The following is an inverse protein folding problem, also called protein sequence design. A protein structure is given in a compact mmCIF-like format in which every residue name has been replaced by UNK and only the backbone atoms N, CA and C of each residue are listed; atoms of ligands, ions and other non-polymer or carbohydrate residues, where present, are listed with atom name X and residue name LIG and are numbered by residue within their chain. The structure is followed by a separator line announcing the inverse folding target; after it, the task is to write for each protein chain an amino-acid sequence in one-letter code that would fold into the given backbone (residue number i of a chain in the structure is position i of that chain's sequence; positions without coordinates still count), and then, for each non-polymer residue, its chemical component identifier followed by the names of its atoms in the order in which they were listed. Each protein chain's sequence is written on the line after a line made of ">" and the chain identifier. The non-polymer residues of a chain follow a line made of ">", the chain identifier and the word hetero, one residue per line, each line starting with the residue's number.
data_IF_864730875739
#
_entry.id   IF_864730875739
#
_cell.length_a   1.000
_cell.length_b   1.000
_cell.length_c   1.000
_cell.angle_alpha   90.00
_cell.angle_beta   90.00
_cell.angle_gamma   90.00
#
_symmetry.space_group_name_H-M   'P 1'
#
loop_
_entity.id
_entity.type
_entity.pdbx_description
1 polymer ?
#
# COMPACT_ATOMS: atom_id res chain seq x y z
N UNK A 1 -36.09 9.62 -5.57
CA UNK A 1 -35.06 10.69 -5.60
C UNK A 1 -34.17 11.10 -4.68
N UNK A 2 -34.76 10.97 -3.32
CA UNK A 2 -33.63 10.99 -2.20
C UNK A 2 -32.65 9.31 -1.81
N UNK A 3 -33.40 8.50 -1.69
CA UNK A 3 -32.73 7.14 -1.90
C UNK A 3 -31.83 7.13 -3.10
N UNK A 4 -31.92 7.76 -4.38
CA UNK A 4 -31.18 7.59 -5.57
C UNK A 4 -29.89 8.20 -5.42
N UNK A 5 -29.97 9.94 -4.93
CA UNK A 5 -28.93 10.09 -4.20
C UNK A 5 -28.23 10.01 -3.59
N UNK A 6 -28.51 9.21 -2.33
CA UNK A 6 -27.91 8.38 -1.38
C UNK A 6 -27.44 7.26 -1.93
N UNK A 7 -27.66 6.63 -2.66
CA UNK A 7 -26.84 5.32 -3.54
C UNK A 7 -25.86 6.03 -4.34
N UNK A 8 -26.15 6.95 -5.19
CA UNK A 8 -25.22 7.52 -5.56
C UNK A 8 -23.73 8.13 -5.23
N UNK A 9 -24.02 8.85 -3.54
CA UNK A 9 -22.61 9.15 -2.28
C UNK A 9 -21.96 8.55 -2.00
N UNK A 10 -23.05 7.18 -1.89
CA UNK A 10 -22.80 5.47 -1.34
C UNK A 10 -21.28 5.05 -2.12
N UNK A 11 -22.01 5.20 -3.82
CA UNK A 11 -21.13 4.52 -4.81
C UNK A 11 -20.20 5.66 -5.19
N UNK A 12 -19.44 6.87 -4.77
CA UNK A 12 -18.66 7.97 -4.86
C UNK A 12 -17.35 7.56 -4.28
N UNK A 13 -18.34 7.16 -2.83
CA UNK A 13 -17.28 7.36 -1.50
C UNK A 13 -16.76 5.84 -1.60
N UNK A 14 -17.31 4.86 -1.77
CA UNK A 14 -16.81 3.69 -1.45
C UNK A 14 -15.77 3.91 -2.85
N UNK A 15 -15.89 4.28 -3.61
CA UNK A 15 -15.20 4.31 -5.67
C UNK A 15 -13.61 4.71 -4.58
N UNK A 16 -13.94 6.15 -4.19
CA UNK A 16 -12.90 6.95 -4.19
C UNK A 16 -12.01 6.46 -2.92
N UNK A 17 -12.39 5.88 -1.96
CA UNK A 17 -11.52 5.49 -1.27
C UNK A 17 -11.19 4.60 -1.35
N UNK A 18 -11.12 3.22 -2.02
CA UNK A 18 -10.88 2.02 -2.75
C UNK A 18 -10.17 2.06 -3.76
N UNK A 19 -10.09 3.38 -4.79
CA UNK A 19 -9.02 3.71 -5.55
C UNK A 19 -8.17 4.54 -4.96
N UNK A 20 -8.00 5.34 -3.79
CA UNK A 20 -6.87 5.61 -3.08
C UNK A 20 -6.77 4.99 -2.48
N UNK A 21 -6.70 4.08 -1.82
CA UNK A 21 -6.27 2.84 -0.32
C UNK A 21 -5.42 1.86 -1.45
N UNK A 22 -5.72 1.91 -3.29
CA UNK A 22 -5.24 0.51 -3.69
C UNK A 22 -3.95 1.61 -4.61
N UNK A 23 -4.44 2.75 -5.13
CA UNK A 23 -3.55 3.36 -5.67
C UNK A 23 -1.72 3.56 -4.53
N UNK A 24 -2.07 3.94 -3.65
CA UNK A 24 -1.33 3.83 -2.20
C UNK A 24 -0.49 2.90 -2.25
N UNK A 25 -1.33 1.88 -2.05
CA UNK A 25 -0.24 0.46 -1.63
C UNK A 25 0.64 -0.25 -3.01
N UNK A 26 -0.23 0.32 -3.89
CA UNK A 26 0.72 0.14 -5.13
C UNK A 26 2.05 0.86 -5.17
N UNK A 27 1.32 1.72 -5.51
CA UNK A 27 2.47 2.92 -5.24
C UNK A 27 3.71 2.84 -4.65
N UNK A 28 3.72 2.07 -3.07
CA UNK A 28 4.68 1.79 -1.88
C UNK A 28 5.40 0.30 -2.69
N UNK A 29 4.61 -0.70 -3.57
CA UNK A 29 5.20 -1.65 -4.09
C UNK A 29 6.21 -1.57 -5.25
N UNK A 30 5.26 -0.49 -6.23
CA UNK A 30 6.41 0.02 -7.29
C UNK A 30 7.57 0.55 -6.97
N UNK A 31 7.44 1.69 -6.02
CA UNK A 31 8.97 2.30 -5.39
C UNK A 31 9.56 1.69 -4.57
N UNK A 32 9.20 0.32 -3.91
CA UNK A 32 9.60 -1.12 -3.44
C UNK A 32 10.76 -1.35 -4.64
N UNK A 33 10.09 -1.62 -5.71
CA UNK A 33 10.81 -2.67 -6.76
C UNK A 33 11.55 -1.25 -7.71
N UNK A 34 11.03 -0.25 -7.85
CA UNK A 34 12.56 0.83 -8.65
C UNK A 34 14.14 0.80 -7.38
N UNK A 35 13.46 0.73 -6.04
CA UNK A 35 14.41 1.12 -5.63
C UNK A 35 15.71 -0.67 -5.64
N UNK A 36 15.13 -1.37 -5.73
CA UNK A 36 15.67 -3.04 -5.80
C UNK A 36 16.35 -2.58 -7.16
N UNK A 37 15.72 -1.95 -8.66
CA UNK A 37 16.34 -2.31 -9.80
C UNK A 37 17.58 -0.83 -9.39
N UNK A 38 17.14 0.53 -8.58
CA UNK A 38 18.37 1.14 -8.53
C UNK A 38 19.66 0.63 -8.26
N UNK A 39 19.60 -0.35 -7.34
CA UNK A 39 20.78 -0.54 -6.73
C UNK A 39 21.52 -2.05 -7.62
N UNK A 40 20.68 -2.81 -7.93
CA UNK A 40 20.83 -3.75 -8.78
C UNK A 40 21.63 -3.30 -10.10
N UNK A 41 20.91 -2.69 -10.87
CA UNK A 41 20.69 -1.85 -12.65
C UNK A 41 20.54 -0.13 -12.18
N UNK A 42 21.41 0.62 -11.77
CA UNK A 42 20.95 1.51 -11.64
C UNK A 42 20.57 3.01 -12.66
N UNK A 43 20.97 2.22 -14.55
CA UNK A 43 20.87 2.97 -15.61
C UNK A 43 18.99 2.74 -15.79
N UNK A 44 18.58 1.25 -15.42
CA UNK A 44 17.35 0.85 -15.66
C UNK A 44 16.37 1.42 -14.37
N UNK A 45 16.80 2.24 -13.27
CA UNK A 45 15.95 2.06 -11.80
C UNK A 45 14.93 3.75 -11.96
N UNK A 46 15.95 4.30 -12.56
CA UNK A 46 15.59 6.09 -12.74
C UNK A 46 14.90 6.44 -14.08
N UNK A 47 14.86 5.02 -15.22
CA UNK A 47 13.87 5.69 -16.24
C UNK A 47 12.13 4.83 -16.06
N UNK A 48 12.79 3.65 -15.04
CA UNK A 48 11.25 3.17 -14.92
C UNK A 48 10.16 4.04 -13.88
N UNK A 49 10.59 4.42 -12.86
CA UNK A 49 10.01 5.54 -12.14
C UNK A 49 8.89 6.06 -12.04
N UNK A 50 8.46 6.99 -13.31
CA UNK A 50 7.12 7.49 -14.00
C UNK A 50 6.40 6.34 -14.31
N UNK A 51 6.75 5.55 -15.55
CA UNK A 51 6.09 4.07 -15.77
C UNK A 51 5.06 3.63 -14.88
N UNK A 52 5.93 3.04 -13.51
CA UNK A 52 5.60 2.83 -12.16
C UNK A 52 4.61 3.23 -11.78
N UNK A 53 4.94 4.61 -11.48
CA UNK A 53 3.43 5.44 -11.24
C UNK A 53 2.36 5.54 -12.20
N UNK A 54 2.78 5.88 -13.31
CA UNK A 54 1.06 5.38 -14.36
C UNK A 54 0.63 4.32 -14.17
N UNK A 55 1.24 3.37 -14.02
CA UNK A 55 0.70 1.62 -13.66
C UNK A 55 0.38 1.84 -12.67
N UNK A 56 0.45 2.11 -11.25
CA UNK A 56 0.17 2.54 -10.54
C UNK A 56 -1.32 3.06 -10.03
N UNK A 57 -1.82 4.02 -11.18
CA UNK A 57 -2.88 4.99 -10.85
C UNK A 57 -3.52 4.45 -12.35
N UNK A 58 -2.94 3.53 -13.08
CA UNK A 58 -4.21 2.77 -14.05
C UNK A 58 -4.64 1.35 -13.44
N UNK A 59 -3.80 1.19 -12.11
CA UNK A 59 -4.20 -0.26 -11.92
C UNK A 59 -5.05 -0.14 -10.89
N UNK A 60 -5.06 0.97 -9.86
CA UNK A 60 -5.89 1.08 -9.18
C UNK A 60 -7.59 1.89 -9.61
N UNK A 61 -7.52 2.39 -11.23
CA UNK A 61 -8.51 2.59 -11.54
C UNK A 61 -9.53 1.55 -12.12
N UNK A 62 -8.42 0.68 -12.21
CA UNK A 62 -9.01 -0.59 -13.28
C UNK A 62 -9.91 -1.57 -11.83
N UNK A 63 -9.12 -1.60 -10.70
CA UNK A 63 -9.99 -2.30 -9.46
C UNK A 63 -10.88 -1.32 -9.12
N UNK A 64 -10.89 -0.22 -8.58
CA UNK A 64 -12.19 0.57 -8.32
C UNK A 64 -12.87 0.86 -9.16
N UNK A 65 -13.14 0.57 -10.70
CA UNK A 65 -14.13 0.70 -11.49
C UNK A 65 -14.95 -0.60 -11.52
N UNK A 66 -14.49 -2.10 -11.23
CA UNK A 66 -14.79 -2.94 -11.49
C UNK A 66 -16.03 -3.12 -10.76
N UNK A 67 -16.30 -2.59 -9.41
CA UNK A 67 -17.70 -2.46 -8.58
C UNK A 67 -18.98 -2.19 -9.06
N UNK A 68 -18.08 -0.71 -9.98
CA UNK A 68 -19.11 0.10 -10.48
C UNK A 68 -19.92 -0.66 -12.22
N UNK A 69 -18.77 -1.54 -12.94
CA UNK A 69 -19.29 -2.41 -13.64
C UNK A 69 -20.02 -3.48 -13.27
N UNK A 70 -20.50 -4.11 -12.44
CA UNK A 70 -21.35 -5.01 -11.69
C UNK A 70 -19.83 -6.00 -10.81
N UNK A 71 -18.80 -5.95 -11.44
CA UNK A 71 -18.11 -7.52 -10.43
C UNK A 71 -17.61 -6.66 -8.65
N UNK A 72 -18.67 -7.23 -8.53
CA UNK A 72 -18.73 -6.64 -6.81
C UNK A 72 -19.14 -5.74 -7.11
N UNK A 73 -19.49 -4.74 -5.23
CA UNK A 73 -20.86 -3.80 -5.34
C UNK A 73 -20.12 -2.95 -4.34
N UNK A 74 -20.12 -1.43 -3.86
CA UNK A 74 -20.17 -0.63 -2.77
C UNK A 74 -21.18 -0.66 -1.88
N UNK A 75 -20.92 -0.83 -0.69
CA UNK A 75 -22.39 -0.63 0.33
C UNK A 75 -21.50 0.05 1.61
N UNK A 76 -23.14 0.73 2.30
CA UNK A 76 -22.35 0.98 3.50
C UNK A 76 -22.01 0.09 4.79
N UNK A 77 -20.75 0.49 5.55
CA UNK A 77 -20.08 -0.66 6.48
C UNK A 77 -21.09 -0.25 7.93
N UNK A 78 -21.01 -1.35 8.47
CA UNK A 78 -21.75 -1.86 9.58
C UNK A 78 -22.08 -0.82 10.71
N UNK A 79 -21.40 0.44 10.70
CA UNK A 79 -21.23 1.34 11.45
C UNK A 79 -21.81 2.64 10.95
N UNK A 80 -22.11 2.87 9.46
CA UNK A 80 -23.00 3.64 8.62
C UNK A 80 -22.30 4.91 8.77
N UNK A 81 -21.34 5.10 8.78
CA UNK A 81 -20.26 6.30 8.03
C UNK A 81 -19.56 5.87 7.22
N UNK A 82 -19.39 5.32 6.59
CA UNK A 82 -18.51 5.09 5.90
C UNK A 82 -18.40 4.00 4.54
N UNK A 83 -18.35 3.94 3.87
CA UNK A 83 -18.23 3.14 2.65
C UNK A 83 -17.33 1.99 2.10
N UNK A 84 -17.87 0.91 1.98
CA UNK A 84 -16.98 0.04 1.04
C UNK A 84 -17.30 -1.45 0.35
N UNK A 85 -16.24 -2.15 0.13
CA UNK A 85 -17.08 -3.01 -0.69
C UNK A 85 -17.72 -4.11 -0.02
N UNK A 86 -18.81 -4.65 -0.50
CA UNK A 86 -20.26 -5.26 0.10
C UNK A 86 -19.21 -6.53 0.20
N UNK A 87 -19.11 -7.21 1.52
CA UNK A 87 -18.47 -8.21 1.64
C UNK A 87 -19.66 -9.58 1.80
N UNK A 88 -20.95 -9.34 2.46
CA UNK A 88 -21.94 -9.99 2.37
C UNK A 88 -22.81 -10.34 1.15
N UNK A 89 -22.17 -10.34 -0.29
CA UNK A 89 -22.81 -10.50 -1.47
C UNK A 89 -22.82 -11.89 -2.23
N UNK A 90 -23.76 -12.84 -2.61
CA UNK A 90 -23.33 -14.17 -3.38
C UNK A 90 -22.28 -14.28 -3.78
N UNK A 91 -21.53 -13.52 -4.55
CA UNK A 91 -20.20 -13.90 -5.22
C UNK A 91 -19.12 -13.29 -4.34
N UNK A 92 -18.45 -13.77 -3.77
CA UNK A 92 -17.28 -13.33 -2.78
C UNK A 92 -15.95 -13.15 -3.53
N UNK A 93 -16.61 -13.35 -5.10
CA UNK A 93 -15.20 -13.58 -6.21
C UNK A 93 -14.36 -12.43 -6.10
N UNK A 94 -14.96 -11.32 -6.06
CA UNK A 94 -14.59 -9.52 -6.26
C UNK A 94 -13.66 -9.39 -4.98
N UNK A 95 -14.15 -9.84 -3.68
CA UNK A 95 -13.73 -9.62 -2.90
C UNK A 95 -12.02 -10.01 -2.46
N UNK A 96 -12.38 -11.68 -3.00
CA UNK A 96 -11.21 -12.63 -2.56
C UNK A 96 -10.07 -12.40 -3.82
N UNK A 97 -10.47 -11.81 -5.18
CA UNK A 97 -9.71 -11.37 -6.49
C UNK A 97 -8.71 -10.02 -5.77
N UNK A 98 -9.82 -9.08 -4.37
CA UNK A 98 -9.07 -7.95 -4.76
C UNK A 98 -8.20 -7.98 -3.65
N UNK A 99 -8.50 -9.08 -2.48
CA UNK A 99 -7.16 -9.31 -1.88
C UNK A 99 -6.36 -10.01 -1.87
N UNK A 100 -6.34 -10.37 -3.03
CA UNK A 100 -5.25 -11.21 -3.71
C UNK A 100 -4.17 -10.07 -4.00
N UNK A 101 -4.93 -9.40 -5.78
CA UNK A 101 -4.41 -8.63 -6.53
C UNK A 101 -4.19 -7.20 -5.58
N UNK A 102 -4.88 -6.62 -4.99
CA UNK A 102 -4.94 -4.80 -3.81
C UNK A 102 -4.04 -5.61 -2.92
N UNK A 103 -3.85 -6.25 -2.43
CA UNK A 103 -2.90 -6.85 -0.65
C UNK A 103 -1.74 -7.37 -0.87
N UNK A 104 -2.09 -8.95 -0.85
CA UNK A 104 -1.05 -9.75 -1.11
C UNK A 104 -0.31 -9.90 -2.31
N UNK A 105 -0.26 -9.63 -3.40
CA UNK A 105 0.67 -9.20 -4.67
C UNK A 105 1.43 -7.91 -4.10
N UNK A 106 0.38 -6.58 -3.58
CA UNK A 106 1.63 -5.42 -3.38
C UNK A 106 2.33 -5.50 -2.63
N UNK A 107 2.12 -6.42 -1.44
CA UNK A 107 2.84 -6.52 -0.14
C UNK A 107 4.17 -7.72 -0.47
N UNK A 108 3.66 -8.88 -1.22
CA UNK A 108 5.07 -9.67 -1.59
C UNK A 108 6.04 -9.37 -2.56
N UNK A 109 5.49 -8.38 -3.61
CA UNK A 109 6.36 -7.60 -4.30
C UNK A 109 7.59 -6.77 -3.24
N UNK A 110 6.68 -6.17 -2.02
CA UNK A 110 7.38 -4.93 -1.34
C UNK A 110 8.68 -5.89 -0.52
N UNK A 111 8.09 -7.49 0.19
CA UNK A 111 8.78 -7.89 0.93
C UNK A 111 10.15 -8.71 -0.03
N UNK A 112 9.76 -9.13 -1.24
CA UNK A 112 10.55 -9.39 -1.88
C UNK A 112 11.49 -8.74 -2.40
N UNK A 113 11.33 -7.49 -2.50
CA UNK A 113 12.12 -6.40 -3.19
C UNK A 113 13.12 -6.06 -2.00
N UNK A 114 12.63 -6.15 -0.74
CA UNK A 114 13.09 -5.62 0.78
C UNK A 114 14.16 -6.94 0.67
N UNK A 115 13.59 -8.02 0.95
CA UNK A 115 14.71 -8.95 0.77
C UNK A 115 15.97 -8.90 0.65
N UNK A 116 15.60 -8.97 -0.88
CA UNK A 116 16.68 -8.71 -1.86
C UNK A 116 18.06 -7.71 -1.26
N UNK A 117 17.33 -6.87 -1.13
CA UNK A 117 18.09 -5.46 -0.83
C UNK A 117 18.34 -5.78 0.05
N UNK A 118 18.43 -6.31 1.79
CA UNK A 118 18.97 -6.32 2.69
C UNK A 118 19.74 -7.73 2.93
N UNK A 119 19.58 -8.49 1.79
CA UNK A 119 20.66 -9.77 1.36
C UNK A 119 21.81 -9.61 0.94
N UNK A 120 21.51 -8.61 -0.52
CA UNK A 120 22.38 -7.46 -1.15
C UNK A 120 23.51 -7.11 -0.05
N UNK A 121 22.72 -6.44 0.71
CA UNK A 121 23.31 -5.47 1.99
C UNK A 121 23.99 -6.38 2.84
N UNK A 122 24.11 -7.40 3.06
CA UNK A 122 24.66 -8.10 3.88
C UNK A 122 25.57 -9.25 3.65
N UNK A 123 25.48 -9.77 2.46
CA UNK A 123 26.61 -9.96 1.49
C UNK A 123 28.02 -9.26 1.04
N UNK A 124 27.54 -7.59 0.48
CA UNK A 124 28.60 -6.65 0.72
C UNK A 124 29.16 -6.29 2.08
N UNK A 125 28.22 -6.13 3.10
CA UNK A 125 28.67 -6.06 4.24
C UNK A 125 30.01 -7.14 4.72
N UNK A 126 29.30 -8.41 4.80
CA UNK A 126 30.68 -9.58 4.40
C UNK A 126 31.66 -9.48 4.01
N UNK A 127 31.82 -9.01 2.65
CA UNK A 127 32.88 -8.71 1.60
C UNK A 127 33.54 -7.26 2.20
N UNK A 128 33.00 -5.97 2.42
CA UNK A 128 33.36 -5.20 3.04
C UNK A 128 34.09 -4.59 4.08
N UNK A 129 34.19 -5.64 5.40
CA UNK A 129 35.23 -6.11 5.81
C UNK A 129 36.85 -6.59 5.23
N UNK A 130 36.17 -6.89 3.89
CA UNK A 130 37.42 -7.00 3.29
C UNK A 130 37.68 -6.00 2.24
N UNK A 131 37.01 -4.53 1.77
CA UNK A 131 37.01 -3.80 1.04
C UNK A 131 36.99 -2.21 0.96
N UNK A 132 37.88 -2.14 2.80
CA UNK A 132 37.91 -1.00 3.15
C UNK A 132 38.92 -0.37 2.61
N UNK A 133 39.45 -0.24 1.35
CA UNK A 133 40.37 0.95 0.90
C UNK A 133 39.77 1.33 -0.36
N UNK A 134 38.23 1.77 -0.55
CA UNK A 134 38.17 3.22 -1.43
C UNK A 134 37.27 4.02 -0.91
N UNK A 135 37.28 5.14 -0.03
CA UNK A 135 37.14 6.22 0.17
C UNK A 135 36.72 6.82 -1.10
N UNK A 136 35.58 6.84 -1.57
CA UNK A 136 34.46 8.34 -1.89
C UNK A 136 32.69 7.86 -1.71
N UNK A 137 32.21 6.81 -1.29
CA UNK A 137 30.67 6.99 -1.49
C UNK A 137 30.08 6.26 -0.37
N UNK A 138 30.60 7.70 0.69
CA UNK A 138 30.01 7.34 2.45
C UNK A 138 28.45 8.10 2.04
N UNK A 139 28.39 9.07 1.72
CA UNK A 139 27.46 9.82 1.97
C UNK A 139 25.72 9.27 1.19
N UNK A 140 25.81 8.68 -0.41
CA UNK A 140 25.30 8.61 -1.19
C UNK A 140 24.51 7.44 -0.28
N UNK A 141 25.19 6.61 0.03
CA UNK A 141 24.91 5.02 0.50
C UNK A 141 24.18 5.58 2.51
N UNK A 142 24.36 6.65 3.11
CA UNK A 142 23.77 6.76 3.65
C UNK A 142 22.12 7.59 3.55
N UNK A 143 22.15 7.90 2.55
CA UNK A 143 20.42 8.72 1.77
C UNK A 143 19.42 7.29 1.81
N UNK A 144 20.66 6.94 0.42
CA UNK A 144 19.71 5.41 0.33
C UNK A 144 19.57 4.29 1.06
N UNK A 145 20.28 4.49 2.60
CA UNK A 145 19.74 3.43 3.18
C UNK A 145 18.76 4.01 4.38
N UNK A 146 18.70 5.12 4.65
CA UNK A 146 17.55 5.74 5.35
C UNK A 146 16.13 5.87 4.57
N UNK A 147 16.18 6.43 3.31
CA UNK A 147 14.81 6.02 2.19
C UNK A 147 14.30 4.68 2.35
N UNK A 148 15.43 4.09 1.98
CA UNK A 148 15.27 1.85 2.45
C UNK A 148 14.72 1.76 3.89
N UNK A 149 14.83 2.27 4.76
CA UNK A 149 14.58 2.02 6.42
C UNK A 149 12.78 2.93 6.33
N UNK A 150 12.58 4.14 5.59
CA UNK A 150 11.39 4.74 5.72
C UNK A 150 10.67 3.71 5.09
N UNK A 151 10.70 3.00 3.89
CA UNK A 151 9.79 2.69 3.34
C UNK A 151 9.38 1.69 3.66
N UNK A 152 10.45 0.79 3.92
CA UNK A 152 10.03 -0.28 4.98
C UNK A 152 9.23 -0.12 6.35
N UNK A 153 9.26 0.74 6.86
CA UNK A 153 8.67 1.20 7.97
C UNK A 153 7.16 1.97 7.67
N UNK A 154 7.19 2.39 6.01
CA UNK A 154 6.07 2.51 6.10
C UNK A 154 4.95 1.29 5.56
N UNK A 155 5.79 0.19 4.12
CA UNK A 155 5.49 -1.00 4.34
C UNK A 155 5.20 -2.00 5.58
N UNK A 156 5.27 -1.80 6.72
CA UNK A 156 5.30 -2.60 7.60
C UNK A 156 3.90 -2.24 8.25
N UNK A 157 4.20 -0.70 8.47
CA UNK A 157 2.61 -0.05 8.82
C UNK A 157 1.17 -0.46 8.44
N UNK A 158 1.41 -0.28 6.75
CA UNK A 158 0.38 -0.20 5.90
C UNK A 158 -0.29 -1.77 6.07
N UNK A 159 0.39 -2.45 6.10
CA UNK A 159 0.24 -4.41 6.21
C UNK A 159 -0.47 -4.34 7.54
N UNK A 160 0.55 -4.08 8.64
CA UNK A 160 -0.68 -4.31 10.07
C UNK A 160 -1.57 -3.70 9.88
N UNK A 161 -1.44 -2.33 9.58
CA UNK A 161 -3.06 -1.64 9.56
C UNK A 161 -4.12 -2.09 8.95
N UNK A 162 -4.11 -3.05 7.50
CA UNK A 162 -4.84 -3.47 6.70
C UNK A 162 -5.31 -4.86 6.76
N UNK A 163 -4.62 -5.59 7.52
CA UNK A 163 -4.72 -7.12 7.46
C UNK A 163 -5.56 -7.33 8.45
N UNK A 164 -6.11 -6.53 9.76
CA UNK A 164 -6.93 -6.95 10.22
C UNK A 164 -8.59 -6.84 9.50
N UNK A 165 -8.53 -5.60 9.03
CA UNK A 165 -9.69 -5.34 8.24
C UNK A 165 -10.07 -6.20 7.23
N UNK A 166 -8.53 -6.88 6.37
CA UNK A 166 -9.19 -7.44 5.15
C UNK A 166 -9.30 -9.09 5.53
N UNK A 167 -8.87 -9.77 7.07
CA UNK A 167 -9.16 -10.55 7.53
C UNK A 167 -10.63 -10.47 8.19
N UNK A 168 -11.07 -9.28 8.34
CA UNK A 168 -12.66 -9.25 8.72
C UNK A 168 -13.79 -9.34 7.75
N UNK A 169 -12.94 -9.08 6.25
CA UNK A 169 -13.73 -8.86 5.49
C UNK A 169 -14.25 -10.24 4.84
N UNK A 170 -13.32 -10.84 4.90
CA UNK A 170 -12.90 -12.50 4.01
C UNK A 170 -13.64 -13.09 4.94
N UNK A 171 -13.96 -13.09 6.43
CA UNK A 171 -14.39 -14.05 7.40
C UNK A 171 -15.94 -14.06 7.05
N UNK A 172 -16.26 -12.55 6.81
CA UNK A 172 -17.81 -12.58 6.13
C UNK A 172 -18.24 -12.53 4.66
N UNK A 173 -17.20 -12.80 4.31
CA UNK A 173 -17.85 -13.13 2.22
C UNK A 173 -17.96 -14.51 3.00
N UNK A 174 -17.24 -15.60 3.78
CA UNK A 174 -16.98 -16.79 3.32
C UNK A 174 -18.08 -17.63 4.47
N UNK A 175 -18.41 -16.88 5.50
CA UNK A 175 -19.04 -17.28 6.81
C UNK A 175 -20.25 -16.13 7.01
N UNK A 176 -20.93 -15.61 6.36
CA UNK A 176 -21.88 -15.00 6.41
C UNK A 176 -23.08 -14.96 7.72
N UNK A 177 -22.88 -15.98 8.53
CA UNK A 177 -23.54 -16.17 9.80
C UNK A 177 -22.66 -15.88 10.75
N UNK A 178 -21.57 -15.73 10.75
CA UNK A 178 -20.90 -14.97 12.08
C UNK A 178 -20.86 -13.70 12.05
N UNK A 179 -21.37 -12.85 13.41
CA UNK A 179 -21.77 -11.66 13.95
C UNK A 179 -20.46 -11.16 14.26
N UNK A 180 -19.97 -10.36 13.50
CA UNK A 180 -18.16 -9.34 14.41
C UNK A 180 -19.17 -8.35 14.77
N UNK A 181 -18.71 -8.14 16.05
CA UNK A 181 -18.92 -6.81 16.83
C UNK A 181 -18.18 -5.93 16.09
N UNK A 182 -19.27 -3.88 15.72
CA UNK A 182 -19.38 -3.43 15.64
C UNK A 182 -17.69 -2.77 15.74
N UNK A 183 -17.06 -2.62 16.67
CA UNK A 183 -15.42 -2.46 17.19
C UNK A 183 -15.01 -2.65 16.41
N UNK A 184 -14.85 -4.16 15.97
CA UNK A 184 -13.99 -5.02 15.21
C UNK A 184 -13.84 -4.79 14.23
N UNK A 185 -14.58 -4.45 13.12
CA UNK A 185 -15.03 -3.81 12.06
C UNK A 185 -14.52 -2.19 12.16
N UNK A 186 -14.72 -1.23 12.76
CA UNK A 186 -14.97 -0.13 12.73
C UNK A 186 -13.07 0.36 13.01
N UNK A 187 -13.30 0.02 14.34
CA UNK A 187 -11.50 0.39 14.31
C UNK A 187 -10.21 0.02 13.56
N UNK A 188 -10.03 -1.41 12.61
CA UNK A 188 -9.52 -1.67 11.81
C UNK A 188 -9.95 -0.59 10.00
N UNK A 189 -10.86 -0.83 10.19
CA UNK A 189 -11.80 0.30 9.10
C UNK A 189 -10.99 1.52 9.24
N UNK A 190 -11.00 2.29 10.28
CA UNK A 190 -10.97 3.66 10.43
C UNK A 190 -9.29 3.49 10.51
N UNK A 191 -8.59 2.92 11.09
CA UNK A 191 -6.65 2.86 11.36
C UNK A 191 -6.29 2.57 9.77
N UNK A 192 -6.97 1.91 9.10
CA UNK A 192 -6.66 1.35 7.16
C UNK A 192 -7.37 3.03 6.35
N UNK A 193 -8.27 3.75 6.86
CA UNK A 193 -8.24 4.72 6.28
C UNK A 193 -6.91 6.26 6.46
N UNK A 194 -6.69 5.97 8.10
CA UNK A 194 -5.93 7.09 8.48
C UNK A 194 -4.33 6.41 8.13
N UNK A 195 -4.07 5.37 7.37
CA UNK A 195 -2.65 5.09 7.28
C UNK A 195 -2.25 5.97 6.07
N UNK A 196 -3.27 6.65 4.88
CA UNK A 196 -2.46 7.49 4.23
C UNK A 196 -1.99 8.70 4.84
N UNK A 197 -2.42 8.84 5.93
CA UNK A 197 -1.72 10.07 6.59
C UNK A 197 -0.57 9.80 7.45
N UNK A 198 -0.14 8.87 7.55
CA UNK A 198 0.83 8.10 8.20
C UNK A 198 2.00 8.07 7.42
N UNK A 199 2.04 7.98 5.95
CA UNK A 199 2.63 7.69 4.55
C UNK A 199 3.67 9.14 4.78
N UNK A 200 3.09 10.05 4.49
CA UNK A 200 3.81 11.72 4.35
C UNK A 200 4.42 11.66 5.92
N UNK A 201 3.41 11.45 7.15
CA UNK A 201 3.90 11.93 8.10
C UNK A 201 5.77 10.97 8.32
N UNK A 202 5.65 9.53 8.33
CA UNK A 202 7.04 8.73 8.18
C UNK A 202 7.59 9.73 7.34
N UNK A 203 7.74 10.11 5.91
CA UNK A 203 8.41 10.85 5.14
C UNK A 203 9.33 12.14 5.55
N UNK A 204 8.17 13.04 5.77
CA UNK A 204 8.70 14.16 6.51
C UNK A 204 9.53 13.63 8.09
N UNK A 205 9.01 12.97 8.69
CA UNK A 205 9.97 12.87 10.43
C UNK A 205 11.27 12.17 9.81
N UNK A 206 11.34 10.83 9.08
CA UNK A 206 12.39 10.34 8.88
C UNK A 206 13.39 10.66 8.15
N UNK A 207 12.99 11.73 7.02
CA UNK A 207 13.74 12.19 5.65
C UNK A 207 14.45 13.95 6.06
N UNK A 208 15.50 13.78 7.08
CA UNK A 208 16.45 14.76 7.12
C UNK A 208 16.41 15.94 5.90
N UNK A 209 16.82 14.85 4.68
CA UNK A 209 17.44 15.80 3.40
C UNK A 209 16.25 17.14 3.16
N UNK A 210 14.68 17.03 3.24
CA UNK A 210 14.37 17.81 3.41
C UNK A 210 13.81 19.21 4.41
N UNK A 211 14.47 19.09 5.39
CA UNK A 211 14.58 19.78 6.50
C UNK A 211 15.95 20.96 6.36
N UNK A 212 16.49 20.37 5.33
CA UNK A 212 17.72 21.01 5.19
C UNK A 212 18.14 22.37 4.31
N UNK A 213 16.87 21.79 3.27
CA UNK A 213 17.12 22.46 1.98
C UNK A 213 15.82 23.40 2.27
N UNK A 214 15.12 23.51 3.48
CA UNK A 214 14.03 24.43 3.65
C UNK A 214 14.75 25.74 4.99
N UNK A 215 15.98 25.55 5.18
CA UNK A 215 16.80 26.00 6.15
C UNK A 215 17.99 26.49 5.68
N UNK A 216 18.23 26.94 4.25
CA UNK A 216 19.33 27.42 3.75
C UNK A 216 18.26 28.11 2.49
#
# INVERSE_FOLDING_TARGET
>A
MEEEEKKTTENVNGFLGFLFGTNSMMTLACMSFSRLLSVTRPSTGKCLTFTFLIFAILYAIFWSTCPLLGWGRYDLEPYRTSCTLQWDFPDSSFVTASFIGCLAVPAGVMCVSYGQITALAWQTGKNQRRWNQRKSDKTLNKQELRLLKMTVAMCTVFIVVWTPYAISAMIKSYSRTVHIPIPLTAVPAMAAKCSHVIDPILYFTLNKSFREEREA
#
